data_IF_002629111225
#
_entry.id   IF_002629111225
#
_cell.length_a   1.000
_cell.length_b   1.000
_cell.length_c   1.000
_cell.angle_alpha   90.00
_cell.angle_beta   90.00
_cell.angle_gamma   90.00
#
_symmetry.space_group_name_H-M   'P 1'
#
loop_
_entity.id
_entity.type
_entity.pdbx_description
1 polymer ?
#
# COMPACT_ATOMS: atom_id res chain seq x y z
N UNK A 1 14.94 23.59 14.52
CA UNK A 1 14.63 22.55 15.91
C UNK A 1 14.41 21.16 15.08
N UNK A 2 14.33 20.32 15.49
CA UNK A 2 13.90 18.86 15.43
C UNK A 2 13.16 18.35 15.89
N UNK A 3 12.14 17.32 14.84
CA UNK A 3 10.93 17.15 15.35
C UNK A 3 10.69 15.63 14.44
N UNK A 4 9.49 14.83 15.24
CA UNK A 4 9.55 13.53 14.31
C UNK A 4 8.55 14.09 13.22
N UNK A 5 8.79 13.04 12.31
CA UNK A 5 8.38 13.28 10.97
C UNK A 5 7.46 12.07 10.48
N UNK A 6 6.42 12.00 10.24
CA UNK A 6 6.44 10.19 9.46
C UNK A 6 5.81 10.53 8.10
N UNK A 7 6.13 9.49 7.21
CA UNK A 7 6.06 9.04 5.99
C UNK A 7 4.84 8.38 6.17
N UNK A 8 3.89 8.26 4.98
CA UNK A 8 2.70 7.65 5.54
C UNK A 8 2.75 7.32 3.77
N UNK A 9 1.57 5.65 3.80
CA UNK A 9 1.26 5.06 2.61
C UNK A 9 -0.08 5.40 1.82
N UNK A 10 -0.46 5.29 1.09
CA UNK A 10 -1.73 5.21 -0.15
C UNK A 10 -2.79 5.38 1.11
N UNK A 11 -2.69 4.49 1.55
CA UNK A 11 -3.76 3.93 2.64
C UNK A 11 -4.22 5.25 4.19
N UNK A 12 -2.73 5.84 4.46
CA UNK A 12 -2.44 6.94 5.52
C UNK A 12 -2.08 6.18 6.17
N UNK A 13 -1.65 5.17 6.40
CA UNK A 13 -1.02 4.32 7.60
C UNK A 13 0.73 5.28 7.75
N UNK A 14 1.46 5.22 8.52
CA UNK A 14 3.08 4.94 8.95
C UNK A 14 3.52 3.82 8.03
N UNK A 15 4.72 4.39 7.41
CA UNK A 15 5.20 3.85 6.51
C UNK A 15 6.93 3.77 7.27
N UNK A 16 7.20 4.68 7.14
CA UNK A 16 8.64 5.48 7.90
C UNK A 16 8.06 6.38 8.92
N UNK A 17 9.43 6.36 9.78
CA UNK A 17 9.36 7.60 10.96
C UNK A 17 10.82 8.03 10.67
N UNK A 18 11.35 9.31 10.30
CA UNK A 18 12.54 10.63 10.26
C UNK A 18 11.94 11.30 11.59
N UNK A 19 13.47 11.74 11.69
CA UNK A 19 13.53 13.16 12.35
C UNK A 19 14.05 14.24 11.28
N UNK A 20 13.05 15.09 11.33
CA UNK A 20 13.35 15.92 10.56
C UNK A 20 13.56 17.47 11.30
N UNK A 21 14.19 18.42 10.37
CA UNK A 21 14.74 19.52 10.37
C UNK A 21 14.09 20.79 10.46
N UNK A 22 13.39 21.12 11.35
CA UNK A 22 12.26 22.48 10.72
C UNK A 22 13.51 23.56 11.08
N UNK A 23 13.00 24.47 9.93
CA UNK A 23 13.53 26.16 10.26
C UNK A 23 12.79 27.03 11.06
N UNK A 24 13.21 28.07 11.08
CA UNK A 24 12.42 28.79 12.28
C UNK A 24 11.08 29.34 12.32
N UNK A 25 10.18 29.31 10.92
CA UNK A 25 8.77 29.17 10.75
C UNK A 25 8.13 28.09 10.80
N UNK A 26 8.93 27.04 11.25
CA UNK A 26 8.30 25.65 11.20
C UNK A 26 7.85 24.83 10.38
N UNK A 27 8.68 25.25 8.94
CA UNK A 27 8.64 24.69 8.07
C UNK A 27 9.62 23.40 7.76
N UNK A 28 9.14 22.05 7.16
CA UNK A 28 10.17 20.99 7.39
C UNK A 28 11.42 21.53 6.22
N UNK A 29 12.59 21.31 6.71
CA UNK A 29 13.84 21.67 5.66
C UNK A 29 14.22 20.19 5.43
N UNK A 30 14.40 18.96 5.89
CA UNK A 30 14.53 17.50 5.78
C UNK A 30 14.06 16.63 6.54
N UNK A 31 13.67 15.93 6.20
CA UNK A 31 13.40 15.02 4.51
C UNK A 31 12.78 16.25 3.80
N UNK A 32 13.00 16.15 2.63
CA UNK A 32 12.60 16.93 1.57
C UNK A 32 11.39 16.07 1.36
N UNK A 33 9.60 16.41 1.02
CA UNK A 33 9.18 15.38 0.35
C UNK A 33 7.28 15.66 1.28
N UNK A 34 6.39 14.99 0.81
CA UNK A 34 4.78 14.87 1.66
C UNK A 34 5.20 14.11 2.92
N UNK A 35 5.62 15.15 4.13
CA UNK A 35 5.58 14.12 5.42
C UNK A 35 4.82 14.58 6.47
N UNK A 36 4.35 13.89 7.12
CA UNK A 36 3.19 14.40 8.53
C UNK A 36 3.99 15.19 9.37
N UNK A 37 3.77 16.23 9.72
CA UNK A 37 4.81 17.21 11.09
C UNK A 37 3.82 16.87 12.32
N UNK A 38 2.35 16.64 12.17
CA UNK A 38 1.64 16.29 13.29
C UNK A 38 1.93 15.63 14.48
N UNK A 39 2.55 15.80 15.22
CA UNK A 39 2.67 14.95 16.38
C UNK A 39 1.54 13.13 16.66
N UNK A 40 1.95 12.40 17.14
CA UNK A 40 1.06 11.32 17.31
C UNK A 40 0.14 11.30 18.92
N UNK A 41 -1.06 10.62 18.73
CA UNK A 41 -1.70 10.83 19.57
C UNK A 41 -0.98 10.57 20.42
N UNK A 42 -0.64 10.45 22.16
CA UNK A 42 -0.30 10.30 22.98
C UNK A 42 -1.12 10.26 24.32
N UNK A 43 -1.48 8.86 24.99
CA UNK A 43 -0.68 7.83 25.07
C UNK A 43 -0.67 7.08 23.38
N UNK A 44 -0.01 6.26 22.47
CA UNK A 44 0.07 5.60 21.61
C UNK A 44 -1.47 4.29 21.61
N UNK A 45 -2.49 4.43 21.20
CA UNK A 45 -3.42 3.82 21.09
C UNK A 45 -3.17 2.30 20.89
N UNK A 46 -3.98 1.37 21.08
CA UNK A 46 -4.27 -0.14 20.82
C UNK A 46 -4.49 -0.41 19.53
N UNK A 47 -4.95 0.95 18.71
CA UNK A 47 -5.05 1.05 17.29
C UNK A 47 -3.86 1.42 16.42
N UNK A 48 -3.51 0.74 15.27
CA UNK A 48 -2.65 2.01 14.14
C UNK A 48 -3.08 3.46 14.29
N UNK A 49 -2.90 4.80 14.07
CA UNK A 49 -3.21 5.47 13.93
C UNK A 49 -2.84 5.46 12.33
N UNK A 50 -4.32 6.10 11.71
CA UNK A 50 -4.24 6.80 10.14
C UNK A 50 -4.47 8.02 10.33
N UNK A 51 -3.52 8.57 9.19
CA UNK A 51 -3.96 9.74 8.54
C UNK A 51 -4.77 10.24 7.87
N UNK A 52 -5.24 11.15 7.59
CA UNK A 52 -6.74 11.03 6.79
C UNK A 52 -6.68 12.52 5.90
N UNK A 53 -5.43 13.03 5.99
CA UNK A 53 -5.18 14.29 5.50
C UNK A 53 -4.99 15.27 6.76
N UNK A 54 -5.42 15.59 7.28
CA UNK A 54 -6.10 16.64 8.20
C UNK A 54 -5.80 16.08 10.02
N UNK A 55 -5.76 15.30 10.34
CA UNK A 55 -5.43 14.75 11.59
C UNK A 55 -5.13 12.99 11.66
N UNK A 56 -4.51 12.67 12.65
CA UNK A 56 -4.43 11.01 13.19
C UNK A 56 -5.93 10.64 13.72
N UNK A 57 -6.51 10.07 12.92
CA UNK A 57 -7.61 9.04 13.21
C UNK A 57 -7.50 8.18 13.60
N UNK A 58 -8.24 6.83 14.43
CA UNK A 58 -8.41 5.27 14.77
C UNK A 58 -8.47 4.94 13.52
N UNK A 59 -7.13 4.13 12.98
CA UNK A 59 -7.34 2.98 11.42
C UNK A 59 -7.77 2.07 11.68
N UNK A 60 -7.43 1.00 12.74
CA UNK A 60 -7.74 -0.33 12.81
C UNK A 60 -6.73 -0.86 13.84
N UNK A 61 -6.76 -2.10 13.73
CA UNK A 61 -5.68 -3.45 14.96
C UNK A 61 -5.31 -4.19 13.79
N UNK A 62 -3.60 -4.47 14.19
CA UNK A 62 -2.90 -4.82 13.65
C UNK A 62 -3.34 -6.25 12.80
N UNK A 63 -4.02 -6.94 13.32
CA UNK A 63 -4.79 -8.04 12.78
C UNK A 63 -5.89 -7.92 12.05
N UNK A 64 -6.88 -6.72 11.71
CA UNK A 64 -7.99 -5.86 10.78
C UNK A 64 -6.52 -5.79 9.22
N UNK A 65 -5.54 -4.91 10.05
CA UNK A 65 -5.13 -4.79 8.79
C UNK A 65 -4.30 -5.69 7.67
N UNK A 66 -3.83 -6.66 8.62
CA UNK A 66 -3.26 -7.85 8.08
C UNK A 66 -4.62 -9.02 7.58
N UNK A 67 -5.48 -8.90 7.50
CA UNK A 67 -6.75 -9.55 7.36
C UNK A 67 -6.96 -8.51 5.84
N UNK A 68 -7.12 -7.49 5.76
CA UNK A 68 -7.09 -6.72 4.90
C UNK A 68 -5.81 -6.51 3.34
N UNK A 69 -4.34 -6.64 3.95
CA UNK A 69 -3.71 -6.69 2.94
C UNK A 69 -3.54 -7.92 2.62
N UNK A 70 -4.00 -9.32 3.61
CA UNK A 70 -3.93 -10.31 2.67
C UNK A 70 -4.96 -10.63 1.62
N UNK A 71 -6.54 -10.23 1.79
CA UNK A 71 -7.25 -10.03 0.51
C UNK A 71 -7.16 -9.07 -0.33
N UNK A 72 -6.23 -8.13 -0.36
CA UNK A 72 -6.16 -7.56 -1.43
C UNK A 72 -5.00 -8.44 -2.40
N UNK A 73 -3.53 -8.70 -1.46
CA UNK A 73 -2.95 -10.02 -2.35
C UNK A 73 -3.90 -10.84 -3.05
N UNK A 74 -4.17 -11.44 -2.29
CA UNK A 74 -5.54 -12.42 -3.10
C UNK A 74 -6.28 -11.91 -4.53
N UNK A 75 -6.55 -10.89 -4.19
CA UNK A 75 -7.72 -10.15 -5.36
C UNK A 75 -6.49 -9.82 -6.31
N UNK A 76 -5.27 -9.19 -5.89
CA UNK A 76 -4.16 -8.74 -7.27
C UNK A 76 -3.52 -10.34 -8.00
N UNK A 77 -3.87 -11.57 -7.49
CA UNK A 77 -3.15 -12.93 -7.43
C UNK A 77 -4.16 -13.78 -8.37
N UNK A 78 -5.48 -12.77 -8.37
CA UNK A 78 -6.29 -13.34 -9.24
C UNK A 78 -6.43 -13.05 -10.58
N UNK A 79 -6.01 -13.87 -11.76
CA UNK A 79 -6.10 -13.47 -13.11
C UNK A 79 -7.57 -13.05 -13.41
N UNK A 80 -6.97 -11.51 -14.12
CA UNK A 80 -8.53 -11.15 -14.70
C UNK A 80 -9.05 -11.98 -16.26
N UNK A 81 -9.96 -11.28 -15.97
CA UNK A 81 -11.17 -12.18 -16.90
C UNK A 81 -10.44 -12.08 -18.63
N UNK A 82 -9.77 -11.16 -18.41
CA UNK A 82 -9.12 -11.05 -20.21
C UNK A 82 -7.87 -12.16 -20.27
N UNK A 83 -7.21 -11.97 -19.26
CA UNK A 83 -6.09 -13.20 -18.94
C UNK A 83 -6.92 -14.53 -19.31
N UNK A 84 -7.11 -14.70 -18.44
CA UNK A 84 -8.07 -16.24 -18.74
C UNK A 84 -8.69 -16.31 -20.00
N UNK A 85 -9.48 -15.12 -20.78
CA UNK A 85 -9.40 -15.76 -22.09
C UNK A 85 -9.05 -15.50 -23.19
N UNK A 86 -7.76 -14.63 -22.82
CA UNK A 86 -6.12 -15.03 -24.10
C UNK A 86 -5.68 -16.09 -23.54
N UNK A 87 -5.46 -16.83 -22.06
CA UNK A 87 -5.31 -18.12 -22.02
C UNK A 87 -5.94 -19.45 -22.89
N UNK A 88 -7.66 -19.15 -22.38
CA UNK A 88 -8.25 -20.09 -23.19
C UNK A 88 -8.12 -19.86 -24.60
N UNK A 89 -8.17 -18.87 -25.70
CA UNK A 89 -7.34 -18.88 -27.01
C UNK A 89 -6.56 -19.48 -27.04
N UNK A 90 -5.00 -19.60 -26.57
CA UNK A 90 -3.90 -19.91 -26.87
C UNK A 90 -3.87 -21.25 -26.79
N UNK A 91 -4.57 -21.91 -25.50
CA UNK A 91 -4.83 -23.76 -25.24
C UNK A 91 -5.72 -24.07 -26.21
N UNK A 92 -6.82 -23.52 -26.93
CA UNK A 92 -7.50 -23.82 -27.56
C UNK A 92 -6.60 -24.04 -29.36
N UNK A 93 -5.58 -22.80 -29.63
CA UNK A 93 -5.22 -23.32 -30.78
C UNK A 93 -3.95 -23.76 -30.75
N UNK A 94 -3.19 -24.33 -29.50
CA UNK A 94 -2.25 -25.24 -29.46
C UNK A 94 -3.01 -27.00 -29.63
N UNK A 95 -4.12 -26.60 -28.95
CA UNK A 95 -4.80 -27.68 -29.00
C UNK A 95 -5.28 -28.07 -30.34
N UNK A 96 -5.69 -27.70 -30.81
CA UNK A 96 -5.94 -27.32 -32.90
C UNK A 96 -5.06 -28.13 -33.26
N UNK A 97 -3.61 -27.59 -33.12
CA UNK A 97 -2.61 -27.61 -33.51
C UNK A 97 -1.63 -29.18 -33.56
N UNK A 98 -1.72 -29.43 -32.43
CA UNK A 98 -1.60 -30.56 -32.04
C UNK A 98 -2.56 -31.75 -32.43
N UNK A 99 -3.48 -31.13 -32.71
CA UNK A 99 -4.96 -32.15 -33.02
C UNK A 99 -4.60 -32.59 -35.07
N UNK A 100 -4.23 -31.39 -35.46
CA UNK A 100 -3.23 -31.33 -36.48
C UNK A 100 -2.01 -31.70 -37.09
N UNK A 101 -1.55 -32.07 -36.12
CA UNK A 101 0.04 -32.88 -35.88
C UNK A 101 0.91 -31.65 -36.84
N UNK A 102 0.82 -30.40 -36.40
CA UNK A 102 1.53 -29.14 -37.09
C UNK A 102 2.65 -29.13 -35.89
N UNK A 103 2.18 -29.15 -34.51
CA UNK A 103 3.30 -28.92 -33.71
C UNK A 103 3.21 -30.33 -33.07
N UNK A 104 4.64 -30.84 -32.07
CA UNK A 104 4.53 -32.01 -31.26
C UNK A 104 4.40 -32.25 -29.86
#
# INVERSE_FOLDING_TARGET
MRKQVYQVDSDGFIEEVFLGELDEEGNLIDPVGDYVTTNLPQPLPFYRPKWNGVQWVEGGTEEELAKHKEQQLLKNLKPSVEEIMDADLEVKILTMLLEMEVIE
#
